data_IF_197354909945
#
_entry.id   IF_197354909945
#
_cell.length_a   1.000
_cell.length_b   1.000
_cell.length_c   1.000
_cell.angle_alpha   90.00
_cell.angle_beta   90.00
_cell.angle_gamma   90.00
#
_symmetry.space_group_name_H-M   'P 1'
#
loop_
_entity.id
_entity.type
_entity.pdbx_description
1 polymer ?
#
# COMPACT_ATOMS: atom_id res chain seq x y z
N UNK A 1 -18.33 16.41 -12.69
CA UNK A 1 -18.88 16.22 -11.86
C UNK A 1 -18.19 14.43 -12.01
N UNK A 2 -17.62 13.96 -11.31
CA UNK A 2 -17.39 12.21 -11.01
C UNK A 2 -18.84 11.94 -11.04
N UNK A 3 -19.58 11.12 -12.03
CA UNK A 3 -20.83 10.37 -12.24
C UNK A 3 -21.23 9.16 -10.74
N UNK A 4 -19.79 8.53 -10.26
CA UNK A 4 -19.99 7.60 -9.42
C UNK A 4 -19.97 8.36 -7.97
N UNK A 5 -19.82 9.53 -7.42
CA UNK A 5 -20.01 9.96 -6.07
C UNK A 5 -21.43 10.30 -6.12
N UNK A 6 -21.89 9.73 -4.50
CA UNK A 6 -23.37 10.53 -4.49
C UNK A 6 -22.55 11.63 -3.09
N UNK A 7 -23.48 12.94 -3.98
CA UNK A 7 -22.56 14.03 -3.20
C UNK A 7 -23.28 14.40 -1.93
N UNK A 8 -24.56 13.90 -1.19
CA UNK A 8 -24.60 14.18 -0.03
C UNK A 8 -24.53 13.30 1.19
N UNK A 9 -23.43 12.24 0.64
CA UNK A 9 -22.22 11.63 1.68
C UNK A 9 -21.24 12.00 2.32
N UNK A 10 -20.89 12.89 0.84
CA UNK A 10 -19.87 13.84 0.97
C UNK A 10 -19.36 14.39 2.51
N UNK A 11 -18.85 14.78 3.34
CA UNK A 11 -18.33 15.07 4.52
C UNK A 11 -17.09 16.39 4.75
N UNK A 12 -16.43 15.68 4.04
CA UNK A 12 -15.08 16.79 4.01
C UNK A 12 -14.89 16.77 3.00
N UNK A 13 -14.26 17.45 1.96
CA UNK A 13 -13.27 17.95 0.84
C UNK A 13 -12.49 18.85 1.11
N UNK A 14 -11.01 17.91 0.92
CA UNK A 14 -9.20 18.12 0.77
C UNK A 14 -8.99 18.58 0.16
N UNK A 15 -8.01 19.80 -0.15
CA UNK A 15 -7.44 20.11 -1.51
C UNK A 15 -5.61 20.15 -0.89
N UNK A 16 -5.96 18.71 -1.48
CA UNK A 16 -3.70 18.53 -1.32
C UNK A 16 -3.05 19.48 -2.16
N UNK A 17 -2.00 19.98 -2.37
CA UNK A 17 -0.96 20.09 -2.51
C UNK A 17 -0.19 19.09 -2.91
N UNK A 18 -0.44 18.09 -3.96
CA UNK A 18 0.61 16.86 -4.38
C UNK A 18 1.18 17.33 -5.68
N UNK A 19 2.46 16.72 -6.37
CA UNK A 19 2.64 16.01 -7.51
C UNK A 19 3.06 17.62 -8.81
N UNK A 20 2.95 18.96 -8.11
CA UNK A 20 2.27 20.34 -9.01
C UNK A 20 1.26 19.99 -9.85
N UNK A 21 0.00 19.95 -8.65
CA UNK A 21 -1.32 19.79 -8.80
C UNK A 21 -2.40 19.41 -7.46
N UNK A 22 -3.30 19.67 -7.50
CA UNK A 22 -4.44 20.12 -6.52
C UNK A 22 -5.15 19.19 -6.55
N UNK A 23 -5.01 17.87 -5.80
CA UNK A 23 -6.09 16.71 -5.62
C UNK A 23 -6.87 17.01 -4.49
N UNK A 24 -8.10 17.14 -5.46
CA UNK A 24 -9.39 17.15 -4.65
C UNK A 24 -9.92 15.86 -3.77
N UNK A 25 -9.44 15.40 -2.51
CA UNK A 25 -9.93 13.61 -1.99
C UNK A 25 -11.60 14.44 -1.25
N UNK A 26 -12.61 13.65 -1.73
CA UNK A 26 -14.15 13.56 -1.50
C UNK A 26 -14.15 12.57 -0.16
N UNK A 27 -14.24 12.82 1.15
CA UNK A 27 -14.10 12.02 2.19
C UNK A 27 -15.59 11.52 2.40
N UNK A 28 -16.08 10.34 2.53
CA UNK A 28 -17.30 10.06 3.05
C UNK A 28 -17.22 8.93 4.14
N UNK A 29 -18.16 8.75 4.89
CA UNK A 29 -18.52 7.73 5.87
C UNK A 29 -18.68 6.20 5.05
N UNK A 30 -18.17 5.18 5.21
CA UNK A 30 -18.15 3.81 4.71
C UNK A 30 -18.44 3.05 6.09
N UNK A 31 -19.20 2.25 6.35
CA UNK A 31 -20.33 1.33 7.02
C UNK A 31 -18.84 0.38 7.25
N UNK A 32 -18.39 -0.81 8.40
CA UNK A 32 -17.82 -1.04 8.96
C UNK A 32 -18.66 -2.64 8.42
N UNK A 33 -18.18 -3.62 7.56
CA UNK A 33 -18.07 -4.72 7.06
C UNK A 33 -17.86 -6.08 7.88
N UNK A 34 -18.57 -5.94 8.59
CA UNK A 34 -18.01 -7.31 10.52
C UNK A 34 -18.43 -8.93 9.25
N UNK A 35 -17.18 -9.33 9.46
CA UNK A 35 -17.10 -10.91 9.17
C UNK A 35 -17.56 -11.50 10.02
N UNK A 36 -18.47 -12.86 10.57
CA UNK A 36 -18.52 -13.80 11.35
C UNK A 36 -17.60 -14.57 11.04
N UNK A 37 -16.28 -15.11 12.23
CA UNK A 37 -15.08 -15.52 11.67
C UNK A 37 -14.97 -16.32 12.97
N UNK A 38 -14.49 -17.83 12.82
CA UNK A 38 -13.71 -18.87 14.16
C UNK A 38 -12.69 -17.77 14.72
N UNK A 39 -12.83 -17.37 15.79
CA UNK A 39 -11.82 -16.77 16.79
C UNK A 39 -10.67 -18.24 16.91
N UNK A 40 -11.04 -19.14 17.45
CA UNK A 40 -10.17 -20.34 17.41
C UNK A 40 -9.44 -20.87 15.93
N UNK A 41 -9.58 -20.00 14.74
CA UNK A 41 -8.93 -20.62 13.72
C UNK A 41 -7.84 -19.06 13.12
N UNK A 42 -6.60 -18.83 13.76
CA UNK A 42 -5.84 -17.99 13.88
C UNK A 42 -4.52 -17.86 12.77
N UNK A 43 -3.68 -17.23 12.33
CA UNK A 43 -2.89 -16.89 11.38
C UNK A 43 -1.73 -15.76 11.60
N UNK A 44 -0.50 -16.37 11.88
CA UNK A 44 0.61 -16.11 11.99
C UNK A 44 1.31 -15.41 11.08
N UNK A 45 1.80 -14.53 10.66
CA UNK A 45 2.26 -13.68 9.74
C UNK A 45 3.40 -12.89 10.41
N UNK A 46 4.71 -13.70 9.33
CA UNK A 46 6.09 -13.12 9.69
C UNK A 46 6.52 -12.51 8.30
N UNK A 47 7.00 -11.09 8.74
CA UNK A 47 7.39 -10.20 7.46
C UNK A 47 9.02 -10.25 7.77
N UNK A 48 9.07 -10.15 6.11
CA UNK A 48 10.48 -9.95 5.79
C UNK A 48 10.68 -9.65 4.19
N UNK A 49 11.64 -9.51 3.31
CA UNK A 49 12.20 -8.56 2.49
C UNK A 49 12.03 -9.32 1.34
N UNK A 50 12.62 -10.65 1.03
CA UNK A 50 12.46 -11.76 0.22
C UNK A 50 11.22 -12.37 -0.12
N UNK A 51 10.92 -13.39 1.40
CA UNK A 51 9.49 -13.15 1.26
C UNK A 51 8.62 -11.65 2.05
N UNK A 52 8.29 -11.12 1.42
CA UNK A 52 7.50 -10.17 2.20
C UNK A 52 6.63 -10.59 3.51
N UNK A 53 5.60 -11.48 3.17
CA UNK A 53 4.56 -11.54 4.34
C UNK A 53 4.87 -13.56 4.73
N UNK A 54 5.32 -13.98 5.47
CA UNK A 54 4.89 -15.64 5.82
C UNK A 54 4.10 -15.82 5.97
N UNK A 55 2.47 -16.30 5.93
CA UNK A 55 1.55 -16.37 6.43
C UNK A 55 1.49 -18.10 6.71
N UNK A 56 1.11 -18.33 7.83
CA UNK A 56 0.69 -19.51 8.46
C UNK A 56 0.21 -20.06 9.36
N UNK A 57 -1.19 -21.04 9.36
CA UNK A 57 -2.44 -20.91 10.19
C UNK A 57 -2.34 -22.19 11.33
N UNK A 58 -3.03 -22.13 12.48
CA UNK A 58 -3.27 -23.35 13.28
C UNK A 58 -4.34 -24.61 12.53
N UNK A 59 -4.68 -24.53 11.34
CA UNK A 59 -5.76 -24.95 10.69
C UNK A 59 -5.06 -25.44 9.51
N UNK A 60 -3.84 -25.66 9.22
CA UNK A 60 -2.74 -26.36 8.12
C UNK A 60 -2.66 -25.33 6.83
N UNK A 61 -3.00 -24.72 6.62
CA UNK A 61 -3.17 -23.44 5.48
C UNK A 61 -2.09 -22.80 5.74
N UNK A 62 -1.20 -22.12 4.89
CA UNK A 62 -0.04 -21.81 4.46
C UNK A 62 -0.12 -20.55 2.92
N UNK A 63 1.16 -19.39 2.51
CA UNK A 63 0.87 -19.03 1.85
C UNK A 63 2.09 -17.76 2.19
N UNK A 64 3.19 -17.07 1.02
CA UNK A 64 4.18 -16.36 1.01
C UNK A 64 3.44 -15.45 -0.16
N UNK A 65 4.01 -14.01 0.17
CA UNK A 65 3.73 -13.15 -0.93
C UNK A 65 5.07 -12.69 -1.01
N UNK A 66 5.46 -12.49 -2.14
CA UNK A 66 6.75 -12.71 -2.62
C UNK A 66 7.09 -10.90 -1.99
N UNK A 67 8.33 -10.31 -2.13
CA UNK A 67 8.60 -9.19 -1.78
C UNK A 67 9.66 -9.08 -2.68
N UNK A 68 10.75 -9.78 -3.29
CA UNK A 68 11.34 -9.58 -4.76
C UNK A 68 11.13 -8.58 -5.39
N UNK A 69 9.90 -8.67 -6.35
CA UNK A 69 9.48 -7.27 -7.13
C UNK A 69 9.40 -5.78 -6.29
N UNK A 70 9.30 -5.85 -5.18
CA UNK A 70 8.96 -4.56 -4.61
C UNK A 70 10.79 -4.10 -4.41
N UNK A 71 11.50 -4.96 -3.66
CA UNK A 71 12.75 -4.69 -3.57
C UNK A 71 13.52 -4.34 -4.65
N UNK A 72 13.46 -5.05 -5.96
CA UNK A 72 14.19 -4.43 -7.01
C UNK A 72 13.43 -2.75 -7.76
N UNK A 73 12.18 -2.77 -7.59
CA UNK A 73 11.67 -1.54 -7.70
C UNK A 73 12.11 -0.07 -7.18
N UNK A 74 12.50 -0.67 -5.55
CA UNK A 74 13.42 0.48 -4.52
C UNK A 74 14.82 0.09 -5.01
N UNK A 75 15.41 -0.53 -4.80
CA UNK A 75 16.60 -0.64 -5.35
C UNK A 75 16.73 0.32 -6.63
N UNK A 76 16.09 0.09 -7.71
CA UNK A 76 16.45 0.86 -8.76
C UNK A 76 16.11 2.29 -8.20
N UNK A 77 15.16 2.92 -7.50
CA UNK A 77 14.57 3.95 -6.72
C UNK A 77 16.42 4.49 -5.93
N UNK A 78 16.41 3.77 -5.16
CA UNK A 78 18.23 4.32 -4.70
C UNK A 78 18.88 4.75 -5.60
N UNK A 79 19.48 3.91 -6.77
CA UNK A 79 20.06 3.96 -7.63
C UNK A 79 20.30 5.30 -8.23
N UNK A 80 18.46 5.53 -8.48
CA UNK A 80 18.27 6.97 -9.55
C UNK A 80 18.72 7.88 -8.73
N UNK A 81 18.33 8.21 -7.28
CA UNK A 81 18.29 9.34 -6.01
C UNK A 81 20.14 9.49 -6.06
N UNK A 82 20.81 8.37 -5.81
CA UNK A 82 22.06 8.47 -5.52
C UNK A 82 22.95 9.20 -7.15
N UNK A 83 22.45 8.88 -8.17
CA UNK A 83 23.15 9.75 -9.04
C UNK A 83 22.54 11.44 -9.21
N UNK A 84 20.98 11.06 -8.97
CA UNK A 84 20.51 12.54 -8.72
C UNK A 84 21.02 13.80 -7.89
N UNK A 85 21.67 12.70 -6.98
CA UNK A 85 22.09 14.07 -5.79
C UNK A 85 23.27 14.08 -5.64
N UNK A 86 24.05 13.43 -6.60
CA UNK A 86 25.59 13.05 -6.70
C UNK A 86 26.35 14.95 -6.30
N UNK A 87 27.42 14.90 -5.81
CA UNK A 87 27.98 16.17 -5.61
C UNK A 87 26.55 17.60 -5.70
N UNK A 88 25.68 17.50 -4.60
CA UNK A 88 24.78 18.29 -4.19
C UNK A 88 24.56 18.39 -2.83
N UNK A 89 24.30 19.73 -2.17
CA UNK A 89 23.89 19.86 -1.14
C UNK A 89 23.37 18.79 -0.38
N UNK A 90 23.43 18.73 1.10
CA UNK A 90 22.36 18.05 2.17
C UNK A 90 21.09 18.65 1.95
N UNK A 91 20.37 17.97 1.55
CA UNK A 91 18.67 18.85 1.45
C UNK A 91 18.04 19.19 -0.20
N UNK A 92 19.08 18.52 -1.39
CA UNK A 92 18.92 19.11 -2.49
C UNK A 92 17.45 18.17 -2.98
N UNK A 93 17.09 18.93 -3.15
CA UNK A 93 15.63 18.43 -4.16
C UNK A 93 15.17 18.91 -5.51
N UNK A 94 14.57 17.92 -6.29
CA UNK A 94 14.24 18.89 -7.43
C UNK A 94 13.12 18.02 -8.27
N UNK A 95 12.68 18.57 -9.58
CA UNK A 95 11.63 18.18 -10.20
C UNK A 95 11.76 16.57 -10.93
N UNK A 96 12.95 16.00 -10.95
CA UNK A 96 13.23 14.65 -11.45
C UNK A 96 13.13 13.96 -9.98
N UNK A 97 13.49 14.55 -8.96
CA UNK A 97 13.67 13.75 -7.86
C UNK A 97 12.10 13.33 -7.52
N UNK A 98 11.21 14.55 -7.24
CA UNK A 98 9.75 14.05 -7.28
C UNK A 98 9.42 13.45 -7.67
N UNK A 99 9.30 13.50 -9.27
CA UNK A 99 8.72 12.57 -9.60
C UNK A 99 9.36 11.13 -10.01
N UNK A 100 10.23 10.35 -9.62
CA UNK A 100 10.59 9.26 -8.93
C UNK A 100 10.10 8.72 -7.59
N UNK A 101 10.33 9.48 -6.72
CA UNK A 101 9.66 9.88 -5.26
C UNK A 101 8.51 9.00 -5.34
N UNK A 102 7.73 9.82 -6.39
CA UNK A 102 6.20 9.74 -6.24
C UNK A 102 5.88 8.38 -7.24
N UNK A 103 6.24 8.13 -7.97
CA UNK A 103 6.66 6.75 -9.16
C UNK A 103 6.77 5.49 -7.73
N UNK A 104 7.92 5.62 -7.23
CA UNK A 104 7.84 4.94 -6.27
C UNK A 104 7.37 4.71 -5.28
N UNK A 105 6.41 5.82 -4.62
CA UNK A 105 5.76 5.82 -3.23
C UNK A 105 4.15 4.74 -3.47
N UNK A 106 3.58 5.32 -4.90
CA UNK A 106 2.15 4.84 -5.68
C UNK A 106 2.66 3.24 -5.45
N UNK A 107 3.91 2.85 -6.58
CA UNK A 107 4.19 1.45 -5.91
C UNK A 107 4.27 0.52 -4.90
N UNK A 108 5.08 1.37 -3.84
CA UNK A 108 4.68 0.74 -2.75
C UNK A 108 3.07 0.87 -2.14
N UNK A 109 2.78 2.06 -1.71
CA UNK A 109 1.19 1.87 -1.74
C UNK A 109 0.28 0.95 -2.02
N UNK A 110 0.54 0.43 -3.42
CA UNK A 110 -0.04 -0.29 -4.44
C UNK A 110 -0.26 -1.52 -3.75
N UNK A 111 1.59 -2.14 -4.04
CA UNK A 111 2.37 -3.39 -3.18
C UNK A 111 1.03 -3.92 -1.74
N UNK A 112 0.98 -2.65 -1.00
CA UNK A 112 0.62 -2.96 0.72
C UNK A 112 -1.03 -3.31 0.60
N UNK A 113 -1.79 -2.20 -0.18
CA UNK A 113 -2.57 -2.90 -0.14
C UNK A 113 -3.42 -3.82 -1.13
N UNK A 114 -2.25 -4.37 -2.38
CA UNK A 114 -2.95 -5.99 -2.84
C UNK A 114 -1.98 -6.99 -1.70
N UNK A 115 -1.22 -7.15 -1.15
CA UNK A 115 -0.79 -7.86 0.25
C UNK A 115 -1.75 -7.76 0.93
N UNK A 116 -2.32 -7.04 1.47
CA UNK A 116 -3.12 -7.30 2.53
C UNK A 116 -4.69 -7.53 2.38
N UNK A 117 -5.06 -7.02 0.81
CA UNK A 117 -6.30 -7.78 0.38
C UNK A 117 -6.18 -9.23 -0.03
N UNK A 118 -4.89 -9.97 -0.50
CA UNK A 118 -4.56 -11.38 -0.31
C UNK A 118 -4.63 -12.15 0.88
N UNK A 119 -4.62 -11.51 2.35
CA UNK A 119 -4.36 -11.48 3.20
C UNK A 119 -5.39 -11.95 4.26
N UNK A 120 -6.60 -10.67 3.96
CA UNK A 120 -7.91 -10.61 3.82
C UNK A 120 -8.71 -11.38 3.53
N UNK A 121 -8.79 -12.08 2.11
CA UNK A 121 -9.25 -12.80 1.38
C UNK A 121 -8.96 -14.42 1.66
N UNK A 122 -7.52 -14.34 1.89
CA UNK A 122 -7.45 -16.11 2.74
C UNK A 122 -7.70 -16.54 3.81
N UNK A 123 -7.98 -15.14 4.58
CA UNK A 123 -8.44 -15.38 6.25
C UNK A 123 -10.13 -15.25 5.79
N UNK A 124 -11.00 -14.84 5.38
CA UNK A 124 -12.47 -15.02 4.49
C UNK A 124 -12.74 -16.27 4.36
N UNK A 125 -11.37 -16.63 3.07
CA UNK A 125 -11.78 -18.04 2.23
C UNK A 125 -11.92 -19.39 3.44
N UNK A 126 -11.03 -19.14 4.33
CA UNK A 126 -10.70 -20.28 5.37
C UNK A 126 -11.20 -20.07 6.59
N UNK A 127 -12.25 -19.03 7.13
CA UNK A 127 -12.88 -18.77 8.28
C UNK A 127 -11.75 -18.79 9.66
N UNK A 128 -10.95 -17.79 9.52
CA UNK A 128 -9.91 -17.36 9.95
C UNK A 128 -10.10 -16.21 10.35
N UNK A 129 -10.45 -15.75 11.78
CA UNK A 129 -10.61 -14.71 12.44
C UNK A 129 -11.34 -14.30 13.67
#
# INVERSE_FOLDING_TARGET
MPSNLKWEDIKELRILPRNRCFYAEFVYPVEDIKSQLNASNVLGIDHGINNWLTCVSNIGTSFIIDGKHLKSLNQWYNKRVSRLKKNKEQGFWSKPLAAITEKRNRQMKDAVNKAARMVINHCLLNNIG
#
